data_IF_459364120605
#
_entry.id   IF_459364120605
#
_cell.length_a   1.000
_cell.length_b   1.000
_cell.length_c   1.000
_cell.angle_alpha   90.00
_cell.angle_beta   90.00
_cell.angle_gamma   90.00
#
_symmetry.space_group_name_H-M   'P 1'
#
loop_
_entity.id
_entity.type
_entity.pdbx_description
1 polymer ?
#
# COMPACT_ATOMS: atom_id res chain seq x y z
N UNK A 1 -11.98 1.88 3.92
CA UNK A 1 -13.19 0.98 4.08
C UNK A 1 -12.73 -0.74 4.92
N UNK A 2 -12.79 -1.40 5.93
CA UNK A 2 -12.80 -2.45 6.26
C UNK A 2 -13.34 -3.12 5.99
N UNK A 3 -13.07 -4.71 5.69
CA UNK A 3 -14.23 -5.70 5.48
C UNK A 3 -12.95 -7.01 6.34
N UNK A 4 -13.93 -7.23 7.19
CA UNK A 4 -13.23 -8.37 8.14
C UNK A 4 -13.61 -9.71 7.54
N UNK A 5 -13.66 -11.05 7.39
CA UNK A 5 -14.17 -12.56 7.47
C UNK A 5 -13.31 -13.22 8.82
N UNK A 6 -14.19 -13.97 9.45
CA UNK A 6 -13.98 -14.61 10.48
C UNK A 6 -14.51 -16.18 10.07
N UNK A 7 -14.14 -17.38 10.11
CA UNK A 7 -14.35 -18.70 10.00
C UNK A 7 -13.72 -19.69 11.09
N UNK A 8 -14.44 -19.86 12.16
CA UNK A 8 -14.14 -20.83 13.25
C UNK A 8 -12.45 -19.44 13.90
N UNK A 9 -11.58 -20.27 13.42
CA UNK A 9 -9.96 -19.86 14.40
C UNK A 9 -9.53 -18.99 12.97
N UNK A 10 -9.71 -19.25 12.13
CA UNK A 10 -9.60 -18.23 10.72
C UNK A 10 -9.75 -16.76 10.97
N UNK A 11 -9.07 -15.74 10.51
CA UNK A 11 -9.67 -14.34 10.67
C UNK A 11 -8.95 -13.77 9.54
N UNK A 12 -9.47 -12.93 8.52
CA UNK A 12 -8.57 -12.21 7.82
C UNK A 12 -9.62 -10.73 8.48
N UNK A 13 -8.56 -9.69 8.17
CA UNK A 13 -8.78 -8.11 7.84
C UNK A 13 -8.28 -7.65 6.95
N UNK A 14 -9.30 -6.86 6.07
CA UNK A 14 -8.16 -5.72 4.75
C UNK A 14 -9.22 -4.83 5.13
N UNK A 15 -7.90 -3.57 5.05
CA UNK A 15 -8.60 -2.33 5.23
C UNK A 15 -7.75 -1.60 4.17
N UNK A 16 -8.09 -0.58 3.28
CA UNK A 16 -7.73 -0.10 2.65
C UNK A 16 -8.51 1.97 2.28
N UNK A 17 -8.15 2.73 1.89
CA UNK A 17 -8.92 3.87 2.18
C UNK A 17 -8.83 4.85 0.76
N UNK A 18 -7.89 3.86 -0.35
CA UNK A 18 -8.18 3.98 -1.39
C UNK A 18 -8.61 3.08 -2.99
N UNK A 19 -8.34 1.97 -2.53
CA UNK A 19 -8.53 0.87 -3.30
C UNK A 19 -9.82 0.60 -4.24
N UNK A 20 -9.60 -0.31 -5.64
CA UNK A 20 -10.60 -0.45 -6.48
C UNK A 20 -12.09 -0.63 -6.10
N UNK A 21 -11.89 -1.16 -5.00
CA UNK A 21 -13.38 -1.54 -4.32
C UNK A 21 -14.15 0.09 -3.81
N UNK A 22 -13.42 1.12 -3.37
CA UNK A 22 -13.95 2.06 -2.95
C UNK A 22 -13.99 3.14 -4.08
N UNK A 23 -13.32 3.46 -5.15
CA UNK A 23 -13.22 3.80 -6.64
C UNK A 23 -14.76 3.14 -6.88
N UNK A 24 -14.88 1.73 -7.28
CA UNK A 24 -16.35 1.36 -7.65
C UNK A 24 -17.17 2.10 -7.00
N UNK A 25 -17.23 2.15 -5.44
CA UNK A 25 -18.45 2.46 -5.25
C UNK A 25 -18.29 4.05 -4.60
N UNK A 26 -17.83 4.89 -5.55
CA UNK A 26 -17.75 6.22 -5.38
C UNK A 26 -17.30 7.05 -4.05
N UNK A 27 -17.26 6.31 -2.82
CA UNK A 27 -16.81 6.85 -1.71
C UNK A 27 -15.54 7.44 -1.24
N UNK A 28 -14.92 7.91 -1.95
CA UNK A 28 -13.68 8.77 -1.83
C UNK A 28 -13.12 9.93 -2.71
N UNK A 29 -12.42 11.34 -2.39
CA UNK A 29 -11.75 11.67 -3.31
C UNK A 29 -11.62 11.42 -4.11
N UNK A 30 -10.98 11.52 -5.34
CA UNK A 30 -10.41 10.57 -6.39
C UNK A 30 -8.72 10.78 -6.53
N UNK A 31 -8.62 11.41 -5.78
CA UNK A 31 -7.12 11.40 -5.31
C UNK A 31 -6.36 10.45 -4.53
N UNK A 32 -4.88 10.59 -4.61
CA UNK A 32 -4.51 9.37 -4.07
C UNK A 32 -3.48 9.63 -2.87
N UNK A 33 -4.28 10.48 -2.25
CA UNK A 33 -3.15 10.90 -0.87
C UNK A 33 -3.28 10.64 0.51
N UNK A 34 -2.30 10.11 1.02
CA UNK A 34 -2.08 9.71 2.24
C UNK A 34 -3.07 8.39 2.61
N UNK A 35 -2.54 7.33 1.22
CA UNK A 35 -3.22 6.74 1.16
C UNK A 35 -2.96 5.12 2.33
N UNK A 36 -3.93 4.46 2.98
CA UNK A 36 -3.57 3.68 4.21
C UNK A 36 -4.39 2.07 3.44
N UNK A 37 -3.15 1.50 3.34
CA UNK A 37 -3.39 -0.41 3.08
C UNK A 37 -3.07 -1.58 4.03
N UNK A 38 -3.69 -2.41 4.87
CA UNK A 38 -3.72 -2.97 5.91
C UNK A 38 -3.95 -4.25 5.53
N UNK A 39 -3.41 -5.58 5.77
CA UNK A 39 -4.08 -6.72 5.51
C UNK A 39 -3.40 -7.25 7.02
N UNK A 40 -4.50 -7.54 7.76
CA UNK A 40 -3.98 -9.35 8.78
C UNK A 40 -4.85 -10.03 8.62
N UNK A 41 -3.83 -11.28 9.06
CA UNK A 41 -4.27 -12.71 8.70
C UNK A 41 -4.47 -13.06 9.99
N UNK A 42 -5.16 -14.26 10.83
CA UNK A 42 -4.96 -14.89 11.96
C UNK A 42 -5.19 -15.96 11.72
N UNK A 43 -4.53 -17.12 12.31
CA UNK A 43 -5.55 -18.86 12.82
C UNK A 43 -4.96 -18.87 14.02
N UNK A 44 -5.66 -19.39 14.40
CA UNK A 44 -5.77 -19.60 16.15
C UNK A 44 -5.47 -18.15 17.09
N UNK A 45 -3.80 -18.75 17.62
CA UNK A 45 -3.12 -17.70 18.18
C UNK A 45 -2.43 -16.74 17.35
N UNK A 46 -1.68 -17.39 16.12
CA UNK A 46 -0.88 -16.61 15.19
C UNK A 46 -1.67 -15.64 14.51
N UNK A 47 -0.86 -14.58 14.26
CA UNK A 47 -0.69 -13.54 13.34
C UNK A 47 -0.01 -13.02 12.60
N UNK A 48 -0.42 -12.55 11.43
CA UNK A 48 0.52 -12.01 10.42
C UNK A 48 -0.22 -10.99 9.26
N UNK A 49 0.67 -9.80 9.22
CA UNK A 49 0.09 -8.69 8.68
C UNK A 49 0.61 -7.67 7.74
N UNK A 50 0.42 -6.78 7.22
CA UNK A 50 1.15 -5.77 7.18
C UNK A 50 0.17 -4.59 6.77
N UNK A 51 1.02 -3.50 6.83
CA UNK A 51 0.47 -1.94 7.03
C UNK A 51 1.47 -1.13 6.03
N UNK A 52 0.71 -0.35 4.96
CA UNK A 52 1.35 0.71 3.70
C UNK A 52 0.70 2.12 4.34
N UNK A 53 1.52 2.93 4.05
CA UNK A 53 0.88 4.38 3.92
C UNK A 53 1.99 5.24 2.80
N UNK A 54 1.78 5.81 1.86
CA UNK A 54 1.85 6.51 1.02
C UNK A 54 1.47 8.31 1.53
N UNK A 55 2.54 9.15 0.88
CA UNK A 55 2.16 10.62 0.69
C UNK A 55 0.98 10.70 -0.22
N UNK A 56 1.25 12.44 -0.04
CA UNK A 56 0.12 13.32 -0.76
C UNK A 56 0.36 13.26 -2.35
N UNK A 57 -0.44 12.48 -2.80
CA UNK A 57 -0.47 12.57 -4.45
C UNK A 57 -2.06 13.19 -5.03
N UNK A 58 -2.46 14.58 -5.03
CA UNK A 58 -3.50 15.33 -5.20
C UNK A 58 -4.21 14.78 -6.77
N UNK A 59 -5.47 15.13 -6.80
CA UNK A 59 -6.26 14.67 -8.25
C UNK A 59 -5.09 15.86 -9.30
N UNK A 60 -5.36 16.99 -8.96
CA UNK A 60 -4.25 18.04 -9.86
C UNK A 60 -2.95 17.18 -9.80
N UNK A 61 -2.19 16.26 -9.02
CA UNK A 61 -0.94 16.25 -9.20
C UNK A 61 -0.79 15.12 -10.50
N UNK A 62 -1.88 14.19 -10.04
CA UNK A 62 -2.18 13.31 -11.44
C UNK A 62 -2.93 13.69 -12.74
N UNK A 63 -3.01 15.07 -12.48
CA UNK A 63 -3.72 15.32 -14.26
C UNK A 63 -2.17 15.81 -14.58
N UNK A 64 -1.34 16.11 -13.67
CA UNK A 64 0.12 16.68 -14.88
C UNK A 64 1.16 15.67 -15.09
N UNK A 65 0.59 13.83 -14.45
CA UNK A 65 1.33 13.06 -14.94
C UNK A 65 0.98 12.59 -16.95
N UNK A 66 2.07 12.93 -17.32
CA UNK A 66 2.07 12.13 -18.64
C UNK A 66 1.04 10.81 -18.62
N UNK A 67 -0.02 10.79 -19.42
CA UNK A 67 -0.85 9.88 -19.81
C UNK A 67 -0.86 9.28 -21.51
N UNK A 68 -0.79 8.32 -21.60
CA UNK A 68 -1.08 8.19 -23.12
C UNK A 68 -2.00 7.48 -23.23
N UNK A 69 -2.81 6.86 -24.81
CA UNK A 69 -4.03 6.86 -25.21
C UNK A 69 -3.71 5.33 -25.14
N UNK A 70 -4.45 4.17 -24.99
CA UNK A 70 -3.66 3.47 -25.24
C UNK A 70 -5.00 2.30 -26.27
N UNK A 71 -4.76 1.33 -26.96
CA UNK A 71 -4.98 0.79 -28.26
C UNK A 71 -6.51 0.90 -28.31
N UNK A 72 -7.22 1.08 -26.98
CA UNK A 72 -8.58 0.87 -26.53
C UNK A 72 -9.10 2.37 -26.50
N UNK A 73 -8.65 3.23 -26.36
CA UNK A 73 -8.99 4.93 -26.56
C UNK A 73 -8.97 5.04 -24.93
N UNK A 74 -8.47 4.35 -23.96
CA UNK A 74 -8.38 4.69 -22.21
C UNK A 74 -7.22 4.99 -22.06
N UNK A 75 -6.87 6.49 -21.27
CA UNK A 75 -5.65 7.18 -20.72
C UNK A 75 -4.98 5.86 -19.89
N UNK A 76 -3.94 5.54 -20.21
CA UNK A 76 -3.30 4.67 -19.51
C UNK A 76 -1.44 5.09 -18.75
N UNK A 77 -1.04 5.10 -18.11
CA UNK A 77 0.41 5.75 -18.07
C UNK A 77 1.38 4.61 -18.43
N UNK A 78 2.35 5.41 -19.29
CA UNK A 78 3.29 4.88 -20.14
C UNK A 78 4.25 3.94 -19.39
N UNK A 79 4.61 2.78 -20.00
CA UNK A 79 6.15 2.25 -18.92
C UNK A 79 6.93 3.07 -19.80
N UNK A 80 7.94 3.21 -18.81
CA UNK A 80 9.13 4.19 -18.66
C UNK A 80 10.45 3.60 -17.95
N UNK A 81 10.43 2.31 -17.45
CA UNK A 81 11.30 1.62 -16.70
C UNK A 81 12.28 2.37 -15.94
N UNK A 82 11.69 3.17 -15.25
CA UNK A 82 12.77 4.09 -14.26
C UNK A 82 13.46 3.22 -13.12
N UNK A 83 14.33 3.82 -13.12
CA UNK A 83 15.07 2.96 -11.87
C UNK A 83 15.55 3.89 -11.22
N UNK A 84 15.24 3.83 -9.66
CA UNK A 84 15.54 4.75 -8.56
C UNK A 84 17.05 4.03 -7.81
N UNK A 85 17.54 5.78 -6.94
CA UNK A 85 19.36 5.41 -6.53
C UNK A 85 19.80 3.86 -5.76
N UNK A 86 18.23 2.98 -5.93
CA UNK A 86 18.45 1.84 -5.08
C UNK A 86 18.53 0.38 -5.20
N UNK A 87 18.27 0.69 -6.82
CA UNK A 87 18.00 0.05 -8.16
C UNK A 87 16.90 -1.15 -8.31
N UNK A 88 15.76 -0.07 -7.34
CA UNK A 88 14.50 -0.50 -7.78
C UNK A 88 13.81 -0.33 -9.13
N UNK A 89 13.24 -1.24 -9.38
CA UNK A 89 12.46 -0.75 -10.88
C UNK A 89 11.03 -0.01 -11.10
N UNK A 90 10.98 1.06 -11.34
CA UNK A 90 9.40 1.10 -11.61
C UNK A 90 9.15 1.38 -13.42
N UNK A 91 8.21 0.38 -13.53
CA UNK A 91 7.87 0.10 -14.92
C UNK A 91 7.00 1.43 -15.52
N UNK A 92 6.34 1.98 -14.87
CA UNK A 92 5.33 2.71 -14.94
C UNK A 92 5.98 4.69 -14.32
N UNK A 93 7.05 4.64 -13.95
CA UNK A 93 8.10 5.70 -13.58
C UNK A 93 7.13 6.29 -11.98
N UNK A 94 7.74 7.55 -11.55
CA UNK A 94 6.88 7.76 -10.27
C UNK A 94 6.02 8.51 -10.13
N UNK A 95 5.19 8.14 -9.36
CA UNK A 95 3.88 9.30 -9.07
C UNK A 95 4.65 10.88 -8.70
N UNK A 96 3.69 11.96 -9.56
CA UNK A 96 3.92 13.35 -8.94
C UNK A 96 3.75 13.49 -7.22
N UNK A 97 4.61 13.14 -6.55
CA UNK A 97 4.28 13.55 -5.18
C UNK A 97 4.96 14.89 -4.97
N UNK A 98 3.82 15.91 -3.97
CA UNK A 98 3.87 16.98 -3.44
C UNK A 98 4.79 17.31 -2.32
N UNK A 99 5.42 17.77 -1.97
CA UNK A 99 5.67 18.24 0.26
C UNK A 99 6.41 17.03 0.26
N UNK A 100 6.49 16.65 1.70
CA UNK A 100 6.98 15.63 2.53
C UNK A 100 6.76 14.20 2.03
N UNK A 101 7.78 13.34 1.68
CA UNK A 101 7.27 12.47 1.44
C UNK A 101 6.83 11.34 2.65
N UNK A 102 6.34 10.69 2.93
CA UNK A 102 5.64 10.07 3.97
C UNK A 102 5.69 8.39 3.30
N UNK A 103 6.32 7.45 3.70
CA UNK A 103 6.55 6.19 3.62
C UNK A 103 6.31 5.06 4.69
N UNK A 104 5.39 4.42 4.62
CA UNK A 104 5.13 3.01 5.66
C UNK A 104 5.53 1.87 5.14
N UNK A 105 5.64 0.73 5.24
CA UNK A 105 5.84 -0.58 4.68
C UNK A 105 5.86 -1.66 5.81
N UNK A 106 5.47 -1.84 6.93
CA UNK A 106 5.90 -2.51 7.78
C UNK A 106 4.87 -3.90 7.60
N UNK A 107 5.49 -5.29 8.04
CA UNK A 107 5.26 -6.63 8.13
C UNK A 107 5.51 -6.78 9.70
N UNK A 108 4.83 -7.29 9.97
CA UNK A 108 4.11 -7.73 11.50
C UNK A 108 3.95 -10.01 11.17
N UNK A 109 4.21 -10.26 12.63
CA UNK A 109 3.98 -11.30 12.78
C UNK A 109 3.95 -11.39 14.26
N UNK A 110 3.05 -12.75 14.90
CA UNK A 110 2.54 -12.05 16.13
C UNK A 110 1.64 -13.34 16.44
N UNK A 111 1.76 -13.67 17.89
CA UNK A 111 1.46 -14.94 18.70
C UNK A 111 0.57 -14.24 19.94
N UNK A 112 -0.24 -14.36 20.39
CA UNK A 112 -1.02 -14.38 21.43
C UNK A 112 -0.92 -13.55 22.46
N UNK A 113 -0.71 -12.30 21.43
CA UNK A 113 -1.03 -10.75 21.66
C UNK A 113 0.41 -10.01 21.24
N UNK A 114 1.18 -11.23 21.35
CA UNK A 114 2.94 -10.28 21.39
C UNK A 114 2.68 -10.28 19.55
N UNK A 115 3.54 -9.19 19.36
CA UNK A 115 3.89 -8.62 17.47
C UNK A 115 5.51 -8.45 17.74
N UNK A 116 6.07 -8.99 16.55
CA UNK A 116 7.28 -8.57 16.10
C UNK A 116 7.51 -8.50 14.75
N UNK A 117 7.57 -7.05 14.29
CA UNK A 117 7.77 -6.61 13.09
C UNK A 117 8.96 -5.88 12.83
N UNK A 118 8.98 -5.17 11.06
CA UNK A 118 9.67 -4.64 10.58
C UNK A 118 9.13 -3.82 9.70
N UNK A 119 9.76 -2.53 9.71
CA UNK A 119 9.25 -1.21 8.98
C UNK A 119 10.27 -1.32 7.69
N UNK A 120 10.02 -1.71 6.56
CA UNK A 120 11.09 -1.04 5.40
C UNK A 120 10.35 -0.45 4.02
N UNK A 121 10.78 0.42 3.50
CA UNK A 121 10.13 0.61 1.85
C UNK A 121 9.89 -0.44 1.13
N UNK A 122 10.96 -1.61 1.53
CA UNK A 122 11.52 -2.38 0.21
C UNK A 122 10.02 -3.50 0.33
N UNK A 123 9.81 -3.46 1.79
CA UNK A 123 8.26 -4.08 1.55
C UNK A 123 6.97 -3.39 1.01
N UNK A 124 7.08 -2.00 1.08
CA UNK A 124 6.24 -0.97 0.66
C UNK A 124 6.08 -1.05 -1.18
N UNK A 125 7.43 -0.78 -1.15
CA UNK A 125 7.56 -1.12 -2.60
C UNK A 125 7.27 -2.68 -3.78
N UNK A 126 7.34 -3.64 -2.75
CA UNK A 126 7.23 -4.89 -3.58
C UNK A 126 5.42 -5.23 -3.31
N UNK A 127 4.75 -4.55 -2.24
CA UNK A 127 3.13 -4.98 -1.90
C UNK A 127 2.79 -4.01 -2.57
N UNK A 128 3.21 -2.92 -2.85
CA UNK A 128 2.55 -1.50 -3.58
C UNK A 128 2.88 -1.48 -4.65
N UNK A 129 4.29 -0.63 -5.26
CA UNK A 129 4.43 -0.46 -6.77
C UNK A 129 4.38 -2.07 -7.90
N UNK A 130 5.00 -3.21 -6.90
CA UNK A 130 4.75 -4.04 -8.20
C UNK A 130 3.46 -4.48 -8.55
N UNK A 131 2.79 -5.44 -6.88
CA UNK A 131 2.28 -5.93 -7.09
C UNK A 131 0.59 -5.36 -7.13
N UNK A 132 0.62 -4.09 -6.19
CA UNK A 132 -0.97 -4.14 -6.62
C UNK A 132 -1.30 -2.68 -8.11
N UNK A 133 0.12 -1.60 -7.96
CA UNK A 133 0.63 -0.73 -9.00
C UNK A 133 0.59 -1.53 -10.11
N UNK A 134 1.29 -2.61 -10.23
CA UNK A 134 1.46 -3.50 -11.95
C UNK A 134 -0.11 -3.51 -11.88
N UNK A 135 -0.80 -4.43 -10.94
CA UNK A 135 -2.06 -4.88 -11.76
C UNK A 135 -2.98 -3.78 -12.39
N UNK A 136 -3.14 -2.65 -11.36
CA UNK A 136 -4.25 -1.94 -11.83
C UNK A 136 -3.33 -0.39 -12.72
N UNK A 137 -2.13 -0.87 -13.29
CA UNK A 137 -1.35 -0.64 -14.55
C UNK A 137 -1.37 1.48 -14.01
N UNK A 138 -1.02 1.74 -12.51
CA UNK A 138 -0.52 2.73 -12.11
C UNK A 138 0.62 3.11 -11.71
N UNK A 139 1.57 4.41 -10.97
CA UNK A 139 2.77 4.58 -11.45
C UNK A 139 3.19 4.52 -9.87
N UNK A 140 4.58 4.45 -9.54
CA UNK A 140 4.70 4.07 -8.49
C UNK A 140 5.38 4.67 -7.34
N UNK A 141 4.91 4.93 -6.25
CA UNK A 141 5.87 5.75 -5.08
C UNK A 141 7.57 5.42 -5.05
N UNK A 142 8.19 6.84 -4.95
CA UNK A 142 9.58 6.42 -4.46
C UNK A 142 10.26 6.11 -3.59
N UNK A 143 11.11 4.72 -3.43
CA UNK A 143 11.80 4.99 -2.21
C UNK A 143 12.51 5.85 -1.94
N UNK A 144 12.56 6.12 -0.53
CA UNK A 144 13.46 7.34 0.20
C UNK A 144 14.33 6.44 1.04
N UNK A 145 14.39 5.37 1.21
CA UNK A 145 14.99 4.53 2.09
C UNK A 145 14.88 2.88 2.10
N UNK A 146 16.08 2.32 1.44
CA UNK A 146 15.92 1.24 1.70
C UNK A 146 16.39 0.29 3.24
N UNK A 147 16.24 1.35 4.18
CA UNK A 147 16.69 0.46 5.50
C UNK A 147 15.72 -0.53 6.28
N UNK A 148 15.99 -1.09 7.51
CA UNK A 148 14.98 -1.64 7.94
C UNK A 148 15.19 -1.96 9.33
N UNK A 149 13.82 -1.21 10.13
CA UNK A 149 13.62 -0.76 11.10
C UNK A 149 12.27 -1.51 12.00
N UNK A 150 12.98 -2.73 12.87
CA UNK A 150 12.51 -3.47 13.66
C UNK A 150 12.03 -2.67 14.55
N UNK A 151 10.67 -3.47 14.90
CA UNK A 151 9.55 -2.72 16.10
C UNK A 151 9.16 -4.40 17.09
N UNK A 152 8.77 -3.73 17.96
CA UNK A 152 8.27 -5.03 19.24
C UNK A 152 7.18 -4.31 19.50
N UNK A 153 5.68 -4.96 19.96
CA UNK A 153 4.53 -4.39 20.40
C UNK A 153 4.02 -5.94 21.12
N UNK A 154 3.20 -4.94 22.44
CA UNK A 154 2.47 -6.18 22.75
C UNK A 154 0.77 -5.60 22.69
N UNK A 155 -0.02 -6.19 22.38
CA UNK A 155 -1.60 -5.68 22.14
C UNK A 155 -2.46 -6.65 22.67
N UNK A 156 -3.57 -6.09 23.45
CA UNK A 156 -4.57 -7.08 23.35
C UNK A 156 -5.59 -7.30 21.83
N UNK A 157 -6.25 -7.87 21.48
CA UNK A 157 -7.09 -7.92 20.32
C UNK A 157 -7.70 -7.02 20.21
N UNK A 158 -7.70 -6.39 19.13
CA UNK A 158 -9.23 -5.19 19.36
C UNK A 158 -9.45 -5.25 17.38
N UNK A 159 -10.65 -6.06 17.53
CA UNK A 159 -11.69 -5.89 16.05
C UNK A 159 -11.97 -5.09 15.29
N UNK A 160 -11.70 -3.32 16.14
CA UNK A 160 -12.26 -2.55 15.47
C UNK A 160 -10.82 -1.42 14.58
N UNK A 161 -9.62 -2.01 14.58
CA UNK A 161 -8.44 -1.53 14.09
C UNK A 161 -7.51 -2.77 12.81
N UNK A 162 -6.82 -2.38 12.19
CA UNK A 162 -6.43 -3.60 11.07
C UNK A 162 -4.67 -3.20 11.71
N UNK A 163 -4.16 -1.98 12.75
CA UNK A 163 -3.49 -1.39 12.80
C UNK A 163 -2.47 -1.67 14.16
#
# INVERSE_FOLDING_TARGET
>A
GMIGFRSGDFKLMYENDGGVGIKHLGLGDRGDSFRTAALNIGIGDFTAGFNLFTGRRSRKDQEKEVKIINSRGKYENPIVNTVDCYGANYKRGYVNEMGVKHRLGALTLGYGGFRVGANSEKVRHAIQDVVIHGLIKDRGFENQSWKWDSFYQYRTYNPFTSW
#
